data_IF_727127158358
#
_entry.id   IF_727127158358
#
_cell.length_a   1.000
_cell.length_b   1.000
_cell.length_c   1.000
_cell.angle_alpha   90.00
_cell.angle_beta   90.00
_cell.angle_gamma   90.00
#
_symmetry.space_group_name_H-M   'P 1'
#
loop_
_entity.id
_entity.type
_entity.pdbx_description
1 polymer ?
#
# COMPACT_ATOMS: atom_id res chain seq x y z
N UNK A 1 6.59 20.05 -31.29
CA UNK A 1 6.87 19.96 -30.07
C UNK A 1 5.93 20.28 -29.16
N UNK A 2 5.34 19.11 -28.19
CA UNK A 2 4.71 19.22 -27.32
C UNK A 2 5.15 18.40 -26.05
N UNK A 3 5.18 19.52 -24.97
CA UNK A 3 5.87 18.90 -23.42
C UNK A 3 4.85 18.55 -22.66
N UNK A 4 4.66 17.12 -22.58
CA UNK A 4 4.14 16.64 -21.44
C UNK A 4 4.52 16.89 -20.07
N UNK A 5 4.65 17.18 -19.15
CA UNK A 5 4.85 17.66 -17.70
C UNK A 5 5.05 16.41 -16.77
N UNK A 6 4.80 15.18 -17.75
CA UNK A 6 5.04 14.03 -16.81
C UNK A 6 5.92 13.22 -17.79
N UNK A 7 7.37 12.97 -17.48
CA UNK A 7 7.97 12.13 -17.86
C UNK A 7 7.88 10.68 -17.58
N UNK A 8 7.36 9.81 -18.01
CA UNK A 8 6.93 8.46 -18.02
C UNK A 8 6.91 7.80 -19.89
N UNK A 9 8.26 7.43 -19.38
CA UNK A 9 8.74 6.77 -20.71
C UNK A 9 8.59 5.05 -20.62
N UNK A 10 7.55 4.10 -20.98
CA UNK A 10 7.62 2.93 -20.69
C UNK A 10 8.21 2.39 -21.65
N UNK A 11 9.24 1.56 -20.91
CA UNK A 11 10.01 -0.19 -21.88
C UNK A 11 8.93 -0.79 -22.32
N UNK A 12 8.90 -1.50 -23.58
CA UNK A 12 8.24 -3.10 -23.78
C UNK A 12 9.45 -3.41 -23.56
N UNK A 13 9.92 -4.58 -22.82
CA UNK A 13 10.34 -5.55 -22.90
C UNK A 13 9.76 -6.97 -22.99
N UNK A 14 9.66 -7.71 -24.27
CA UNK A 14 9.74 -8.83 -23.71
C UNK A 14 10.80 -9.45 -23.00
N UNK A 15 10.48 -10.81 -22.97
CA UNK A 15 11.45 -11.83 -21.88
C UNK A 15 12.65 -12.29 -22.19
N UNK A 16 13.55 -12.03 -23.29
CA UNK A 16 14.32 -12.86 -24.17
C UNK A 16 15.23 -11.91 -25.25
N UNK A 17 14.82 -10.65 -25.40
CA UNK A 17 15.62 -9.58 -26.41
C UNK A 17 16.89 -8.97 -25.93
N UNK A 18 17.92 -9.04 -25.15
CA UNK A 18 19.10 -8.37 -25.08
C UNK A 18 19.37 -7.37 -26.68
N UNK A 19 19.30 -6.39 -26.78
CA UNK A 19 19.93 -5.56 -27.97
C UNK A 19 19.10 -5.46 -29.40
N UNK A 20 18.60 -4.19 -29.37
CA UNK A 20 18.13 -3.79 -30.50
C UNK A 20 17.78 -2.11 -30.36
N UNK A 21 18.07 -1.46 -31.82
CA UNK A 21 17.96 -0.06 -31.23
C UNK A 21 16.67 0.30 -31.37
N UNK A 22 16.63 1.53 -30.90
CA UNK A 22 15.38 2.19 -30.92
C UNK A 22 14.62 2.56 -32.09
N UNK A 23 12.94 2.46 -32.55
CA UNK A 23 12.27 3.29 -33.55
C UNK A 23 12.68 1.71 -34.93
N UNK A 24 12.30 0.32 -34.49
CA UNK A 24 12.19 -0.61 -35.78
C UNK A 24 10.62 -0.61 -35.89
N UNK A 25 10.02 -0.91 -36.82
CA UNK A 25 8.87 -1.17 -36.82
C UNK A 25 8.76 -2.64 -37.07
N UNK A 26 7.83 -3.65 -36.38
CA UNK A 26 7.91 -4.94 -36.25
C UNK A 26 6.46 -5.55 -36.98
N UNK A 27 6.00 -5.82 -38.10
CA UNK A 27 4.73 -6.41 -38.22
C UNK A 27 4.48 -7.47 -37.40
N UNK A 28 5.26 -8.77 -36.91
CA UNK A 28 4.71 -9.22 -36.30
C UNK A 28 4.27 -8.87 -35.30
N UNK A 29 4.09 -8.17 -34.04
CA UNK A 29 3.44 -7.35 -33.39
C UNK A 29 1.44 -7.25 -33.62
N UNK A 30 1.70 -7.31 -34.27
CA UNK A 30 0.30 -7.13 -34.70
C UNK A 30 -1.08 -7.74 -34.09
N UNK A 31 -0.48 -9.52 -33.87
CA UNK A 31 -1.49 -10.13 -33.17
C UNK A 31 -1.50 -10.78 -31.84
N UNK A 32 -0.40 -10.25 -31.05
CA UNK A 32 0.16 -11.31 -29.90
C UNK A 32 -0.54 -10.26 -28.70
N UNK A 33 -1.44 -11.00 -27.99
CA UNK A 33 -1.66 -10.86 -26.64
C UNK A 33 -1.19 -10.36 -25.49
N UNK A 34 -0.59 -9.41 -25.30
CA UNK A 34 0.34 -8.79 -24.80
C UNK A 34 -0.54 -8.65 -23.44
N UNK A 35 0.19 -9.12 -22.01
CA UNK A 35 -0.56 -8.91 -20.53
C UNK A 35 1.17 -7.79 -20.46
N UNK A 36 -0.09 -6.55 -20.84
CA UNK A 36 1.23 -5.22 -20.33
C UNK A 36 1.12 -5.54 -18.72
N UNK A 37 2.31 -6.00 -18.23
CA UNK A 37 3.28 -6.26 -16.97
C UNK A 37 3.72 -4.74 -16.42
N UNK A 38 3.11 -3.70 -15.40
CA UNK A 38 3.36 -2.32 -15.09
C UNK A 38 4.46 -3.18 -14.34
N UNK A 39 5.68 -2.92 -14.08
CA UNK A 39 6.64 -2.69 -12.94
C UNK A 39 6.38 -1.22 -11.57
N UNK A 40 6.01 -1.66 -10.51
CA UNK A 40 6.04 -0.55 -9.77
C UNK A 40 7.03 0.31 -9.88
N UNK A 41 6.71 1.87 -9.97
CA UNK A 41 7.99 3.38 -9.70
C UNK A 41 9.02 2.49 -8.86
N UNK A 42 10.38 2.79 -9.53
CA UNK A 42 11.02 2.28 -8.64
C UNK A 42 11.23 3.10 -7.30
N UNK A 43 10.97 2.50 -6.06
CA UNK A 43 11.08 2.87 -4.67
C UNK A 43 9.77 2.47 -4.32
N UNK A 44 8.44 1.85 -4.70
CA UNK A 44 7.13 1.74 -4.54
C UNK A 44 7.30 0.21 -3.66
N UNK A 45 7.36 0.01 -2.67
CA UNK A 45 7.44 -0.95 -1.42
C UNK A 45 6.19 -1.93 -1.36
N UNK A 46 5.71 -2.69 -1.37
CA UNK A 46 4.34 -3.71 -0.54
C UNK A 46 4.00 -3.71 0.42
N UNK A 47 5.74 -3.87 1.12
CA UNK A 47 5.62 -4.12 3.03
C UNK A 47 6.54 -3.32 3.49
N UNK A 48 5.87 -2.65 4.72
CA UNK A 48 6.22 -2.51 5.84
C UNK A 48 6.89 -3.33 6.45
N UNK A 49 8.10 -2.90 7.38
CA UNK A 49 8.97 -4.25 8.72
C UNK A 49 9.06 -2.95 9.84
N UNK A 50 9.30 -3.43 10.79
CA UNK A 50 9.80 -2.98 11.59
C UNK A 50 10.72 -1.92 11.94
N UNK A 51 11.24 -0.90 11.95
CA UNK A 51 12.44 0.28 11.49
C UNK A 51 12.37 1.01 10.49
N UNK A 52 11.34 0.46 9.60
CA UNK A 52 10.51 1.51 8.26
C UNK A 52 9.42 1.96 8.76
N UNK A 53 9.59 3.27 7.70
CA UNK A 53 8.30 4.11 8.10
C UNK A 53 7.78 4.62 6.68
N UNK A 54 6.51 4.70 6.28
CA UNK A 54 6.01 5.39 5.23
C UNK A 54 5.46 6.81 5.68
N UNK A 55 6.28 8.09 5.28
CA UNK A 55 6.03 9.26 5.26
C UNK A 55 4.77 10.24 4.79
N UNK A 56 4.25 11.15 4.53
CA UNK A 56 3.20 11.69 4.27
C UNK A 56 3.50 11.21 2.42
N UNK A 57 4.13 11.96 1.80
CA UNK A 57 4.47 12.20 0.79
C UNK A 57 4.49 10.26 -0.16
N UNK A 58 5.16 9.50 1.29
CA UNK A 58 5.49 7.97 0.26
C UNK A 58 3.73 7.09 0.51
N UNK A 59 4.27 6.19 -0.57
CA UNK A 59 2.95 5.27 -0.78
C UNK A 59 3.87 4.11 -0.77
N UNK A 60 2.85 2.97 0.16
CA UNK A 60 2.83 1.46 0.00
C UNK A 60 2.13 0.93 -1.13
N UNK A 61 2.53 0.37 -2.25
CA UNK A 61 1.81 -0.31 -3.70
C UNK A 61 1.88 -1.45 -3.42
N UNK A 62 0.67 -2.35 -3.93
CA UNK A 62 0.84 -3.81 -3.56
C UNK A 62 1.49 -3.70 -5.26
N UNK A 63 2.25 -5.56 -5.31
CA UNK A 63 3.17 -5.41 -6.35
C UNK A 63 2.97 -5.74 -7.43
N UNK A 64 1.62 -5.77 -8.38
CA UNK A 64 0.69 -5.51 -9.52
C UNK A 64 0.56 -4.27 -9.83
N UNK A 65 0.73 -3.42 -8.69
CA UNK A 65 0.64 -2.22 -8.91
C UNK A 65 -1.56 -1.81 -9.24
N UNK A 66 -2.14 -2.50 -8.08
CA UNK A 66 -3.54 -2.74 -8.36
C UNK A 66 -4.08 -1.33 -7.08
N UNK A 67 -3.13 -1.61 -5.90
CA UNK A 67 -4.27 -0.71 -4.81
C UNK A 67 -2.64 -0.23 -4.14
N UNK A 68 -2.98 1.24 -3.68
CA UNK A 68 -1.90 2.05 -2.95
C UNK A 68 -2.63 2.34 -1.38
N UNK A 69 -1.48 2.42 -0.90
CA UNK A 69 -2.01 2.85 0.60
C UNK A 69 -1.23 3.73 0.67
N UNK A 70 -2.08 5.27 1.40
CA UNK A 70 -1.04 6.21 1.86
C UNK A 70 -1.95 7.44 2.64
N UNK A 71 -1.08 8.26 2.69
CA UNK A 71 -1.63 9.60 3.19
C UNK A 71 -2.78 10.21 2.37
N UNK A 72 -4.17 11.06 3.06
CA UNK A 72 -4.34 11.69 2.17
C UNK A 72 -5.23 12.88 3.35
N UNK A 73 -5.70 13.53 2.68
CA UNK A 73 -6.66 14.90 3.06
C UNK A 73 -5.92 16.41 2.80
N UNK A 74 -6.30 17.16 3.78
CA UNK A 74 -6.34 18.16 3.97
C UNK A 74 -5.18 18.94 5.26
N UNK A 75 -4.35 19.92 5.41
CA UNK A 75 -3.97 20.68 6.44
C UNK A 75 -4.10 19.94 8.04
N UNK A 76 -5.50 20.18 8.22
CA UNK A 76 -5.98 19.86 9.78
C UNK A 76 -6.66 18.59 9.87
N UNK A 77 -7.10 17.81 8.79
CA UNK A 77 -7.59 16.57 8.09
C UNK A 77 -7.01 15.62 7.78
N UNK A 78 -5.89 14.91 8.30
CA UNK A 78 -5.24 13.93 7.65
C UNK A 78 -5.97 12.10 7.77
N UNK A 79 -5.73 11.54 6.98
CA UNK A 79 -6.51 9.99 6.91
C UNK A 79 -5.25 9.46 6.11
N UNK A 80 -5.12 8.28 6.69
CA UNK A 80 -4.71 7.29 5.57
C UNK A 80 -5.93 5.93 5.26
N UNK A 81 -5.35 5.79 3.81
CA UNK A 81 -6.14 4.83 3.25
C UNK A 81 -5.92 3.88 2.18
N UNK A 82 -6.89 3.09 1.58
CA UNK A 82 -6.06 2.81 0.41
C UNK A 82 -7.29 2.62 -0.69
N UNK A 83 -6.60 3.14 -2.31
CA UNK A 83 -7.56 2.94 -3.23
C UNK A 83 -6.56 2.38 -4.10
N UNK A 84 -7.48 2.51 -5.38
CA UNK A 84 -7.10 1.88 -6.35
C UNK A 84 -6.48 2.62 -7.27
N UNK A 85 -4.64 2.12 -7.73
CA UNK A 85 -3.86 3.18 -7.97
C UNK A 85 -3.97 3.50 -9.64
N UNK A 86 -4.96 2.91 -10.31
CA UNK A 86 -4.99 3.86 -11.60
C UNK A 86 -6.65 3.92 -11.65
N UNK A 87 -7.45 4.70 -10.75
CA UNK A 87 -8.45 5.18 -10.46
C UNK A 87 -8.11 6.39 -10.09
N UNK A 88 -8.43 7.35 -11.66
CA UNK A 88 -8.41 9.32 -11.68
C UNK A 88 -8.86 9.60 -10.56
N UNK A 89 -9.86 9.43 -9.92
CA UNK A 89 -10.59 9.89 -9.02
C UNK A 89 -9.72 9.84 -7.56
N UNK A 90 -9.14 8.77 -7.42
CA UNK A 90 -7.80 7.99 -5.81
C UNK A 90 -9.57 7.51 -5.32
N UNK A 91 -10.77 7.11 -5.45
CA UNK A 91 -11.81 6.94 -4.55
C UNK A 91 -11.10 5.71 -3.13
N UNK A 92 -11.34 6.02 -2.29
CA UNK A 92 -11.11 5.58 -1.41
C UNK A 92 -11.76 4.29 -1.29
N UNK A 93 -11.07 3.23 -0.88
CA UNK A 93 -11.89 1.93 -0.39
C UNK A 93 -11.97 1.45 0.60
N UNK A 94 -10.92 1.51 1.45
CA UNK A 94 -11.06 1.65 2.74
C UNK A 94 -10.25 2.98 3.85
N UNK A 95 -10.54 3.31 4.55
CA UNK A 95 -9.94 4.23 5.29
C UNK A 95 -9.79 3.60 7.13
N UNK A 96 -8.57 4.07 7.44
CA UNK A 96 -8.08 3.91 8.94
C UNK A 96 -8.67 3.96 9.89
N UNK A 97 -8.41 5.69 10.19
CA UNK A 97 -8.99 6.48 10.80
C UNK A 97 -10.16 7.51 10.61
N UNK A 98 -11.44 6.76 10.16
CA UNK A 98 -12.59 7.92 9.44
C UNK A 98 -13.19 8.49 10.39
N UNK A 99 -13.05 8.40 11.82
CA UNK A 99 -14.01 9.07 12.79
C UNK A 99 -12.51 10.20 13.81
N UNK A 100 -11.88 9.95 13.26
CA UNK A 100 -10.67 10.43 14.14
C UNK A 100 -9.28 11.34 13.38
N UNK A 101 -9.73 12.09 12.57
CA UNK A 101 -8.66 12.93 11.36
C UNK A 101 -7.56 13.19 12.17
N UNK A 102 -6.45 12.96 12.12
CA UNK A 102 -5.03 13.69 12.54
C UNK A 102 -4.89 15.19 12.48
N UNK A 103 -4.28 15.81 13.20
CA UNK A 103 -3.99 17.15 12.77
C UNK A 103 -2.33 17.25 13.35
N UNK A 104 -1.64 16.82 12.46
CA UNK A 104 -0.03 17.09 12.36
C UNK A 104 0.24 17.98 12.97
N UNK A 105 1.05 17.69 14.27
CA UNK A 105 1.89 18.61 14.77
C UNK A 105 3.27 18.23 14.44
N UNK A 106 3.77 17.96 13.20
CA UNK A 106 5.13 17.14 13.36
C UNK A 106 5.11 16.47 11.59
N UNK A 107 6.22 15.39 11.21
CA UNK A 107 6.58 14.82 10.09
C UNK A 107 5.79 13.89 10.87
N UNK A 108 4.96 13.59 10.08
CA UNK A 108 3.53 11.97 9.93
C UNK A 108 4.17 11.17 9.44
N UNK A 109 4.31 9.61 9.92
CA UNK A 109 4.29 8.68 9.57
C UNK A 109 3.74 7.48 10.08
N UNK A 110 3.50 6.26 8.95
CA UNK A 110 2.65 5.03 9.40
C UNK A 110 3.93 4.62 9.78
N UNK A 111 4.45 3.43 10.53
CA UNK A 111 5.25 2.75 10.97
C UNK A 111 4.14 1.16 11.85
N UNK A 112 5.31 0.34 12.07
CA UNK A 112 4.96 -0.76 12.69
C UNK A 112 5.99 -0.38 14.77
N UNK A 113 5.15 -0.42 15.52
CA UNK A 113 5.49 -0.05 16.49
C UNK A 113 6.64 -1.08 16.93
N UNK A 114 7.86 -0.66 17.16
CA UNK A 114 8.99 -0.91 17.61
C UNK A 114 9.18 -2.37 19.32
N UNK A 115 8.22 -1.84 19.88
CA UNK A 115 8.22 -2.76 21.17
C UNK A 115 7.73 -4.11 20.85
N UNK A 116 8.19 -4.62 21.85
CA UNK A 116 8.86 -6.36 21.00
C UNK A 116 8.07 -7.24 22.21
N UNK A 117 6.76 -6.59 22.30
CA UNK A 117 5.67 -7.89 23.12
C UNK A 117 4.19 -6.87 22.19
N UNK A 118 4.64 -6.14 21.67
CA UNK A 118 3.15 -5.62 20.77
C UNK A 118 3.84 -5.68 18.99
N UNK A 119 2.86 -5.19 18.25
CA UNK A 119 2.94 -5.44 16.99
C UNK A 119 2.05 -4.41 15.88
N UNK A 120 1.83 -2.94 16.77
CA UNK A 120 0.59 -2.39 16.40
C UNK A 120 1.26 -1.30 15.10
N UNK A 121 0.04 -1.47 14.36
CA UNK A 121 0.47 -0.61 12.90
C UNK A 121 -0.12 0.99 13.59
N UNK A 122 0.85 2.17 13.48
CA UNK A 122 0.98 3.16 14.16
C UNK A 122 1.23 4.20 13.57
N UNK A 123 0.75 5.48 13.85
CA UNK A 123 0.88 6.48 13.34
C UNK A 123 1.46 7.78 14.37
N UNK A 124 2.53 8.09 13.59
CA UNK A 124 3.22 8.98 14.85
C UNK A 124 3.66 10.64 13.98
N UNK A 125 3.68 11.41 14.93
CA UNK A 125 3.99 12.76 14.40
C UNK A 125 5.52 13.19 15.60
N UNK A 126 6.58 13.44 14.57
CA UNK A 126 7.73 14.21 15.02
C UNK A 126 8.36 13.06 16.53
N UNK A 127 8.12 11.65 15.79
CA UNK A 127 8.71 10.34 16.54
C UNK A 127 7.50 9.92 18.04
N UNK A 128 6.64 10.59 18.45
CA UNK A 128 5.81 10.52 19.02
C UNK A 128 4.52 9.83 18.60
N UNK A 129 3.58 8.93 19.31
CA UNK A 129 2.76 8.02 18.61
C UNK A 129 1.64 8.94 19.10
N UNK A 130 1.07 9.14 17.97
CA UNK A 130 -0.36 10.01 17.93
C UNK A 130 -1.74 8.96 18.26
N UNK A 131 -1.39 7.89 17.42
CA UNK A 131 -2.69 6.69 17.43
C UNK A 131 -2.27 5.17 17.14
N UNK A 132 -3.15 4.30 17.76
CA UNK A 132 -2.46 2.60 17.08
C UNK A 132 -3.70 2.71 16.51
N UNK A 133 -3.54 1.94 14.47
CA UNK A 133 -4.61 1.62 13.68
C UNK A 133 -5.00 0.15 13.82
N UNK A 134 -4.25 -0.41 15.11
CA UNK A 134 -4.73 -1.67 15.16
C UNK A 134 -4.21 -1.82 16.68
N UNK A 135 -4.90 -3.10 17.28
CA UNK A 135 -4.54 -3.62 18.83
C UNK A 135 -4.09 -4.70 18.54
N UNK A 136 -3.01 -5.29 18.60
CA UNK A 136 -2.54 -6.84 18.10
C UNK A 136 -1.32 -6.84 19.34
N UNK A 137 -1.74 -8.28 19.62
CA UNK A 137 -0.50 -9.08 20.83
C UNK A 137 0.77 -10.12 19.64
N UNK A 138 1.46 -9.60 19.40
CA UNK A 138 2.18 -9.98 18.74
C UNK A 138 2.96 -11.39 19.20
N UNK A 139 2.91 -11.09 20.41
CA UNK A 139 4.14 -12.22 21.18
C UNK A 139 5.57 -11.69 21.47
N UNK A 140 6.37 -12.53 21.99
CA UNK A 140 7.52 -12.17 22.77
C UNK A 140 8.79 -12.16 20.97
N UNK A 141 8.93 -11.01 20.97
CA UNK A 141 10.39 -11.14 20.00
C UNK A 141 9.83 -11.05 18.60
N UNK A 142 8.76 -10.39 17.93
CA UNK A 142 7.96 -10.63 16.92
C UNK A 142 8.67 -10.17 15.78
N UNK A 143 8.84 -10.94 14.88
CA UNK A 143 9.30 -10.43 13.21
C UNK A 143 7.60 -9.83 12.18
N UNK A 144 7.07 -8.33 12.83
CA UNK A 144 6.03 -8.14 12.29
C UNK A 144 5.84 -7.34 11.08
N UNK A 145 5.32 -8.04 9.74
CA UNK A 145 5.43 -7.18 8.69
C UNK A 145 3.91 -6.06 8.33
N UNK A 146 4.02 -5.54 7.59
CA UNK A 146 2.35 -4.77 6.91
C UNK A 146 2.22 -4.87 5.65
N UNK A 147 1.67 -5.72 5.14
CA UNK A 147 2.11 -5.94 3.54
C UNK A 147 0.51 -5.36 2.70
N UNK A 148 0.90 -5.15 1.39
CA UNK A 148 -0.61 -4.73 0.82
C UNK A 148 -0.89 -5.29 -0.08
N UNK A 149 -1.75 -6.32 -0.29
CA UNK A 149 -1.60 -7.73 -1.57
C UNK A 149 -2.71 -7.19 -2.68
N UNK A 150 -2.54 -7.44 -3.10
CA UNK A 150 -2.77 -7.40 -4.90
C UNK A 150 -4.19 -6.97 -5.36
N UNK A 151 -4.76 -7.52 -4.02
CA UNK A 151 -6.63 -7.61 -3.48
C UNK A 151 -6.86 -6.24 -2.69
N UNK A 152 -6.37 -5.25 -2.31
CA UNK A 152 -7.00 -4.48 -1.52
C UNK A 152 -6.43 -4.33 -0.42
N UNK A 153 -6.24 -6.22 0.21
CA UNK A 153 -5.51 -6.50 2.16
C UNK A 153 -5.00 -5.88 2.43
N UNK A 154 -4.60 -5.09 3.54
CA UNK A 154 -3.83 -4.83 4.26
C UNK A 154 -3.17 -6.05 5.57
N UNK A 155 -2.43 -6.36 5.25
CA UNK A 155 -2.85 -7.75 6.68
C UNK A 155 -1.15 -7.44 7.54
N UNK A 156 -0.94 -7.34 8.85
CA UNK A 156 -0.54 -7.21 9.70
C UNK A 156 0.12 -8.93 9.71
N UNK A 157 1.28 -9.55 9.31
CA UNK A 157 2.12 -10.89 9.51
C UNK A 157 2.94 -11.01 10.85
N UNK A 158 3.26 -12.10 11.51
CA UNK A 158 4.01 -12.06 12.17
C UNK A 158 5.13 -13.36 11.65
N UNK A 159 6.15 -13.14 10.96
CA UNK A 159 6.43 -13.87 9.53
C UNK A 159 7.45 -14.87 10.41
N UNK A 160 7.50 -15.15 11.85
CA UNK A 160 8.28 -16.19 12.74
C UNK A 160 7.35 -17.36 12.15
N UNK A 161 5.64 -17.49 12.89
CA UNK A 161 4.91 -18.20 12.90
C UNK A 161 3.92 -18.17 11.63
N UNK A 162 3.87 -17.07 10.72
CA UNK A 162 3.10 -17.16 9.36
C UNK A 162 1.23 -16.77 9.81
N UNK A 163 1.36 -16.06 11.14
CA UNK A 163 0.06 -15.59 11.95
C UNK A 163 0.07 -14.62 11.06
N UNK A 164 -1.53 -14.53 10.63
CA UNK A 164 -2.34 -13.41 10.94
C UNK A 164 -2.61 -12.87 12.22
N UNK A 165 -2.12 -11.14 12.38
CA UNK A 165 -2.11 -10.25 13.45
C UNK A 165 -3.78 -9.67 13.67
N UNK A 166 -3.98 -9.22 11.52
CA UNK A 166 -4.99 -8.30 11.88
C UNK A 166 -4.70 -8.60 10.34
N UNK A 167 -5.70 -7.71 10.24
CA UNK A 167 -5.90 -7.31 8.43
C UNK A 167 -7.63 -6.64 7.94
N UNK A 168 -7.22 -5.22 6.96
CA UNK A 168 -8.06 -4.45 6.97
C UNK A 168 -9.72 -5.05 6.43
N UNK A 169 -9.34 -6.11 5.54
CA UNK A 169 -10.67 -7.02 5.37
C UNK A 169 -11.74 -7.26 6.42
N UNK A 170 -11.55 -7.28 7.88
CA UNK A 170 -12.22 -7.54 8.86
C UNK A 170 -12.78 -5.95 9.64
N UNK A 171 -12.43 -4.96 9.01
CA UNK A 171 -12.66 -3.65 9.73
C UNK A 171 -13.34 -2.95 8.08
N UNK A 172 -14.06 -3.11 7.09
CA UNK A 172 -14.66 -2.59 5.96
C UNK A 172 -15.06 -0.91 6.38
N UNK A 173 -15.25 0.11 5.79
CA UNK A 173 -15.49 1.30 6.49
C UNK A 173 -16.51 1.86 5.03
N UNK A 174 -16.31 1.34 3.96
CA UNK A 174 -17.25 2.69 3.12
C UNK A 174 -17.58 1.53 1.20
N UNK A 175 -16.35 0.82 0.91
CA UNK A 175 -16.52 -0.31 -0.56
C UNK A 175 -16.42 -1.26 0.32
N UNK A 176 -16.74 -2.63 -0.12
CA UNK A 176 -17.04 -3.80 0.18
C UNK A 176 -15.98 -4.76 -1.06
N UNK A 177 -14.92 -4.77 -0.74
CA UNK A 177 -13.88 -5.28 -2.10
C UNK A 177 -14.36 -6.73 -1.96
N UNK A 178 -14.00 -7.38 -3.01
CA UNK A 178 -13.80 -8.68 -3.40
C UNK A 178 -12.97 -9.52 -2.72
N UNK A 179 -13.01 -10.59 -1.99
CA UNK A 179 -12.38 -11.42 -1.01
C UNK A 179 -12.71 -10.72 0.72
N UNK A 180 -13.72 -9.73 0.99
CA UNK A 180 -13.87 -9.29 1.89
C UNK A 180 -15.11 -10.38 2.30
N UNK A 181 -15.41 -10.92 3.71
CA UNK A 181 -16.50 -12.06 4.19
C UNK A 181 -17.55 -11.10 4.99
N UNK A 182 -18.59 -11.11 3.51
CA UNK A 182 -19.77 -10.92 4.40
C UNK A 182 -20.53 -11.86 5.82
N UNK A 183 -20.59 -11.80 7.03
CA UNK A 183 -20.89 -12.73 8.03
C UNK A 183 -21.09 -11.73 9.39
N UNK A 184 -22.14 -11.89 9.91
CA UNK A 184 -21.47 -12.28 11.37
C UNK A 184 -20.83 -12.87 12.17
N UNK A 185 -19.62 -12.79 12.84
CA UNK A 185 -19.09 -13.73 13.90
C UNK A 185 -20.40 -13.45 14.98
N UNK A 186 -21.35 -14.07 15.22
CA UNK A 186 -22.18 -14.34 16.51
C UNK A 186 -21.23 -15.41 17.69
N UNK A 187 -21.00 -15.20 18.59
CA UNK A 187 -20.38 -15.76 19.87
C UNK A 187 -19.34 -15.35 20.73
#
# INVERSE_FOLDING_TARGET
>A
MSVSPMGIIYRCLRSNDISRPLGSYDPACRYANYTVKFCPLVGAFSTIKVGRQLNYYDQLVSVSGNFTLGFFGEEDKLYIGIWYTRDAKAEKVWVANPSKPIIPTGTIALSIDPDPDTGNLIITAGGTTLMNITDVQAGPTPNVTATLEDIGNLRLINEIDKRVLWQNFDHPTNVHLPGMKLGYYSI
#
